data_IF_835344337675
#
_entry.id   IF_835344337675
#
_cell.length_a   1.000
_cell.length_b   1.000
_cell.length_c   1.000
_cell.angle_alpha   90.00
_cell.angle_beta   90.00
_cell.angle_gamma   90.00
#
_symmetry.space_group_name_H-M   'P 1'
#
loop_
_entity.id
_entity.type
_entity.pdbx_description
1 polymer ?
#
# COMPACT_ATOMS: atom_id res chain seq x y z
N UNK A 1 -0.29 -3.46 -2.05
CA UNK A 1 0.91 -3.55 -1.00
C UNK A 1 1.88 -2.60 -1.85
N UNK A 2 2.34 -1.56 -1.45
CA UNK A 2 3.38 -0.41 -1.95
C UNK A 2 4.50 0.04 -1.17
N UNK A 3 5.05 0.74 -1.56
CA UNK A 3 6.89 0.64 -0.55
C UNK A 3 7.02 2.34 -0.37
N UNK A 4 6.67 3.66 -0.85
CA UNK A 4 6.94 4.55 -0.64
C UNK A 4 6.31 5.15 0.69
N UNK A 5 4.88 4.92 1.00
CA UNK A 5 4.37 5.12 2.76
C UNK A 5 4.78 3.85 3.59
N UNK A 6 5.12 2.90 3.32
CA UNK A 6 5.70 1.89 4.59
C UNK A 6 6.65 2.80 5.47
N UNK A 7 6.36 1.81 6.71
CA UNK A 7 6.92 2.75 7.84
C UNK A 7 8.84 2.59 7.89
N UNK A 8 9.29 3.79 7.83
CA UNK A 8 10.99 3.73 8.22
C UNK A 8 11.01 3.66 6.97
N UNK A 9 10.32 3.99 5.72
CA UNK A 9 11.01 3.84 4.76
C UNK A 9 10.58 5.86 4.06
N UNK A 10 11.50 6.70 3.79
CA UNK A 10 12.14 7.76 3.44
C UNK A 10 13.13 8.40 2.56
N UNK A 11 14.00 7.54 2.56
CA UNK A 11 15.05 7.94 1.30
C UNK A 11 14.99 7.36 -0.32
N UNK A 12 15.28 8.10 -1.08
CA UNK A 12 14.86 6.89 -2.55
C UNK A 12 16.27 5.85 -2.47
N UNK A 13 16.94 5.99 -1.59
CA UNK A 13 17.89 5.12 -1.50
C UNK A 13 17.13 3.18 -0.77
N UNK A 14 16.17 3.93 -0.76
CA UNK A 14 15.37 2.57 -0.33
C UNK A 14 13.77 2.16 -1.62
N UNK A 15 14.03 2.98 -2.35
CA UNK A 15 13.01 2.60 -3.58
C UNK A 15 13.24 1.55 -4.63
N UNK A 16 14.42 1.17 -4.93
CA UNK A 16 14.77 0.93 -5.98
C UNK A 16 15.92 0.01 -6.12
N UNK A 17 15.42 -1.73 -6.69
CA UNK A 17 16.75 -2.21 -6.92
C UNK A 17 18.04 -1.35 -7.03
N UNK A 18 19.26 -1.80 -6.46
CA UNK A 18 20.71 -1.67 -6.37
C UNK A 18 20.81 -0.36 -6.22
N UNK A 19 19.72 0.19 -4.90
CA UNK A 19 20.13 0.90 -3.66
C UNK A 19 20.52 0.68 -2.87
N UNK A 20 21.80 0.88 -2.02
CA UNK A 20 21.85 0.50 -0.66
C UNK A 20 21.11 0.39 0.24
N UNK A 21 20.03 0.66 0.49
CA UNK A 21 19.38 0.92 1.44
C UNK A 21 17.73 -0.09 1.47
N UNK A 22 17.87 -0.53 0.06
CA UNK A 22 16.74 -1.05 -0.97
C UNK A 22 16.41 -2.48 0.31
N UNK A 23 16.93 -3.73 0.71
CA UNK A 23 16.74 -4.84 1.09
C UNK A 23 16.34 -4.81 2.31
N UNK A 24 16.56 -3.60 3.22
CA UNK A 24 15.46 -2.97 4.20
C UNK A 24 14.23 -2.64 4.06
N UNK A 25 13.99 -2.04 2.66
CA UNK A 25 12.23 -1.84 2.78
C UNK A 25 11.77 -3.10 2.40
N UNK A 26 12.60 -3.60 1.66
CA UNK A 26 12.15 -5.29 1.24
C UNK A 26 11.64 -6.09 2.61
N UNK A 27 12.67 -6.01 3.82
CA UNK A 27 12.52 -7.08 4.22
C UNK A 27 11.58 -6.11 5.32
N UNK A 28 10.87 -4.65 5.60
CA UNK A 28 9.85 -4.58 6.20
C UNK A 28 8.44 -4.17 5.32
N UNK A 29 8.80 -4.52 4.20
CA UNK A 29 7.26 -4.71 3.53
C UNK A 29 6.97 -6.21 3.31
N UNK A 30 7.70 -7.08 3.33
CA UNK A 30 7.64 -8.64 3.76
C UNK A 30 7.32 -9.04 5.08
N UNK A 31 7.80 -8.32 6.15
CA UNK A 31 7.18 -8.76 7.82
C UNK A 31 5.71 -8.09 7.85
N UNK A 32 5.65 -6.90 7.11
CA UNK A 32 4.22 -6.61 7.31
C UNK A 32 3.20 -7.32 6.10
N UNK A 33 3.73 -7.46 5.18
CA UNK A 33 2.84 -8.84 4.31
C UNK A 33 2.43 -9.90 5.20
N UNK A 34 3.87 -10.55 5.54
CA UNK A 34 2.99 -11.91 6.51
C UNK A 34 2.79 -11.82 7.54
N UNK A 35 2.72 -10.54 8.33
CA UNK A 35 1.76 -10.04 9.34
C UNK A 35 0.84 -9.92 9.61
N UNK A 36 0.19 -8.98 8.30
CA UNK A 36 -1.16 -9.13 7.89
C UNK A 36 -1.91 -10.09 7.63
N UNK A 37 -0.96 -11.00 6.51
CA UNK A 37 -1.87 -12.10 6.32
C UNK A 37 -1.92 -13.66 7.13
N UNK A 38 -0.70 -13.39 8.16
CA UNK A 38 -1.54 -14.27 9.31
C UNK A 38 -2.28 -14.08 10.10
N UNK A 39 -2.42 -12.28 10.37
CA UNK A 39 -3.84 -12.14 11.55
C UNK A 39 -4.90 -12.39 10.39
N UNK A 40 -5.52 -12.10 9.13
CA UNK A 40 -6.21 -12.49 8.69
C UNK A 40 -7.23 -14.19 8.34
N UNK A 41 -5.77 -14.65 7.94
CA UNK A 41 -5.75 -16.47 8.25
C UNK A 41 -6.37 -17.20 9.95
N UNK A 42 -5.85 -16.15 10.99
CA UNK A 42 -6.53 -16.19 12.09
C UNK A 42 -7.77 -15.84 12.43
N UNK A 43 -8.53 -14.96 11.61
CA UNK A 43 -9.89 -14.77 11.55
C UNK A 43 -10.84 -15.23 11.12
N UNK A 44 -9.77 -16.36 10.22
CA UNK A 44 -10.59 -17.27 9.47
C UNK A 44 -10.66 -17.05 7.67
N UNK A 45 -10.18 -15.81 7.50
CA UNK A 45 -10.43 -15.84 5.78
C UNK A 45 -9.68 -16.72 5.35
N UNK A 46 -10.32 -17.73 4.16
CA UNK A 46 -9.84 -19.17 3.38
C UNK A 46 -8.78 -18.18 2.66
N UNK A 47 -8.47 -17.36 2.22
CA UNK A 47 -7.93 -17.16 0.83
C UNK A 47 -7.13 -15.43 1.11
N UNK A 48 -5.81 -15.45 1.25
CA UNK A 48 -5.07 -14.22 1.23
C UNK A 48 -4.38 -14.28 -0.27
N UNK A 49 -4.25 -12.99 -0.77
CA UNK A 49 -3.70 -12.73 -2.02
C UNK A 49 -3.01 -10.78 -1.70
N UNK A 50 -1.44 -11.17 -1.87
CA UNK A 50 -0.90 -10.20 -1.89
C UNK A 50 -0.68 -9.55 -3.07
N UNK A 51 -0.82 -8.69 -3.35
CA UNK A 51 -0.21 -7.78 -4.46
C UNK A 51 0.80 -6.54 -4.33
N UNK A 52 1.92 -6.87 -4.89
CA UNK A 52 2.91 -6.58 -4.86
C UNK A 52 3.12 -5.09 -6.23
N UNK A 53 2.50 -4.12 -5.02
CA UNK A 53 2.67 -2.84 -5.97
C UNK A 53 3.37 -1.85 -6.41
N UNK A 54 4.71 -2.17 -6.21
CA UNK A 54 5.72 -0.81 -6.28
C UNK A 54 6.28 -0.70 -7.23
N UNK A 55 6.96 -0.15 -8.42
CA UNK A 55 8.10 -0.22 -9.15
C UNK A 55 7.92 -1.42 -10.02
N UNK A 56 8.98 -2.71 -9.81
CA UNK A 56 9.02 -3.33 -10.42
C UNK A 56 8.14 -4.73 -10.44
N UNK A 57 7.06 -4.48 -9.26
CA UNK A 57 6.54 -5.11 -8.30
C UNK A 57 7.10 -6.72 -7.79
N UNK A 58 8.01 -6.55 -7.24
CA UNK A 58 9.35 -7.64 -7.13
C UNK A 58 9.90 -7.48 -5.47
N UNK A 59 8.93 -6.90 -4.59
CA UNK A 59 9.50 -6.08 -3.26
C UNK A 59 9.88 -7.36 -2.39
N UNK A 60 8.33 -7.97 -2.31
CA UNK A 60 7.75 -9.17 -1.26
C UNK A 60 9.03 -9.81 -1.07
N UNK A 61 9.64 -10.80 -0.09
CA UNK A 61 10.51 -11.68 -0.68
C UNK A 61 9.77 -12.92 -0.31
N UNK A 62 9.44 -13.69 -1.49
CA UNK A 62 8.61 -14.82 -1.75
C UNK A 62 8.71 -16.00 -1.03
N UNK A 63 9.94 -16.30 -0.17
CA UNK A 63 10.38 -17.39 0.55
C UNK A 63 10.38 -17.18 2.04
N UNK A 64 9.52 -15.74 2.53
CA UNK A 64 9.25 -15.36 3.70
C UNK A 64 8.43 -15.65 3.79
N UNK A 65 7.18 -15.71 2.61
CA UNK A 65 5.35 -16.20 2.98
C UNK A 65 5.84 -17.15 3.51
N UNK A 66 4.33 -16.44 4.62
CA UNK A 66 3.54 -17.89 5.41
C UNK A 66 2.84 -19.10 4.58
N UNK A 67 2.61 -20.37 4.86
CA UNK A 67 1.77 -20.98 3.80
C UNK A 67 0.40 -20.38 4.01
N UNK A 68 -0.40 -20.44 3.29
CA UNK A 68 -1.91 -20.44 2.61
C UNK A 68 -2.00 -19.09 2.41
N UNK A 69 -0.97 -17.97 1.93
CA UNK A 69 -0.63 -16.79 1.03
C UNK A 69 -0.35 -16.71 -0.18
N UNK A 70 -0.80 -16.16 -0.96
CA UNK A 70 -0.50 -16.05 -2.51
C UNK A 70 0.22 -14.80 -2.95
N UNK A 71 1.16 -14.34 -3.44
CA UNK A 71 1.79 -13.72 -3.37
C UNK A 71 2.24 -13.34 -5.46
N UNK A 72 1.52 -12.23 -5.90
CA UNK A 72 1.25 -11.70 -7.03
C UNK A 72 2.47 -10.98 -7.03
N UNK A 73 3.19 -10.96 -7.94
CA UNK A 73 4.56 -10.46 -8.32
C UNK A 73 5.27 -10.15 -9.71
N UNK A 74 5.85 -9.02 -10.18
CA UNK A 74 5.99 -8.51 -11.75
C UNK A 74 5.60 -7.51 -12.14
N UNK A 75 5.98 -6.74 -13.04
CA UNK A 75 5.43 -5.78 -13.77
C UNK A 75 5.86 -5.89 -15.31
N UNK A 76 5.32 -5.42 -16.40
CA UNK A 76 3.86 -5.10 -16.24
C UNK A 76 2.45 -6.23 -16.01
N UNK A 77 1.37 -6.34 -15.24
CA UNK A 77 0.32 -7.12 -15.45
C UNK A 77 -0.70 -6.26 -15.54
N UNK A 78 -2.36 -6.85 -16.17
CA UNK A 78 -3.31 -6.63 -16.11
C UNK A 78 -3.91 -5.84 -14.58
N UNK A 79 -4.44 -4.47 -14.72
CA UNK A 79 -5.14 -3.83 -13.91
C UNK A 79 -4.08 -3.34 -12.56
N UNK A 80 -2.32 -3.79 -13.38
CA UNK A 80 -1.62 -2.72 -12.24
C UNK A 80 -1.46 -3.43 -10.76
N UNK A 81 -1.75 -2.49 -10.14
CA UNK A 81 -1.27 -2.09 -8.87
C UNK A 81 -2.99 -3.13 -7.82
N UNK A 82 -4.03 -3.85 -8.74
CA UNK A 82 -4.76 -4.78 -8.00
C UNK A 82 -5.63 -5.59 -8.56
N UNK A 83 -4.27 -6.34 -9.40
CA UNK A 83 -4.29 -7.57 -10.03
C UNK A 83 -4.32 -8.56 -8.63
N UNK A 84 -4.67 -9.75 -9.05
CA UNK A 84 -6.03 -9.86 -9.80
C UNK A 84 -7.12 -10.02 -9.57
N UNK A 85 -7.75 -8.72 -9.44
CA UNK A 85 -9.29 -8.56 -9.25
C UNK A 85 -10.07 -8.93 -10.02
N UNK A 86 -9.96 -8.99 -11.15
CA UNK A 86 -10.71 -9.38 -12.31
C UNK A 86 -11.22 -10.85 -12.74
N UNK A 87 -10.11 -11.37 -12.08
CA UNK A 87 -9.75 -12.91 -12.12
C UNK A 87 -10.25 -13.73 -11.06
N UNK A 88 -10.76 -12.79 -9.66
CA UNK A 88 -11.02 -13.53 -8.48
C UNK A 88 -12.71 -13.07 -8.07
N UNK A 89 -13.03 -13.80 -7.11
CA UNK A 89 -14.04 -12.49 -6.11
C UNK A 89 -13.10 -11.97 -5.03
N UNK A 90 -13.25 -11.26 -4.25
CA UNK A 90 -12.72 -10.70 -2.96
C UNK A 90 -13.95 -10.35 -2.81
N UNK A 91 -13.59 -10.39 -0.71
CA UNK A 91 -15.01 -9.67 -0.03
C UNK A 91 -14.53 -8.31 0.31
N UNK A 92 -13.17 -8.34 0.34
CA UNK A 92 -12.10 -6.77 0.48
C UNK A 92 -11.02 -6.70 0.25
N UNK A 93 -10.65 -5.57 0.42
CA UNK A 93 -8.97 -4.78 0.02
C UNK A 93 -8.67 -4.07 1.01
N UNK A 94 -6.77 -4.39 1.50
CA UNK A 94 -6.60 -3.86 2.29
C UNK A 94 -5.10 -3.05 1.57
N UNK A 95 -5.48 -1.95 1.93
CA UNK A 95 -4.08 -0.99 0.87
C UNK A 95 -3.22 -0.37 1.96
N UNK A 96 -2.07 -1.33 1.72
CA UNK A 96 -0.86 -1.17 2.79
C UNK A 96 0.11 -0.21 2.18
N UNK A 97 0.93 1.03 2.72
CA UNK A 97 2.11 1.46 2.32
C UNK A 97 1.74 2.49 1.34
N UNK A 98 0.02 3.10 1.13
CA UNK A 98 0.32 3.74 0.29
C UNK A 98 0.71 5.43 0.78
N UNK A 99 1.06 6.28 -0.61
CA UNK A 99 1.27 7.29 -0.26
C UNK A 99 0.31 8.21 -1.21
N UNK A 100 0.30 9.47 -1.33
CA UNK A 100 -0.52 10.76 -1.59
C UNK A 100 -0.19 11.17 -2.95
N UNK A 101 -1.07 11.66 -3.94
CA UNK A 101 -0.70 12.16 -5.12
C UNK A 101 0.27 13.15 -4.87
N UNK A 102 0.64 13.98 -5.97
CA UNK A 102 2.14 14.71 -6.51
C UNK A 102 1.50 16.41 -6.52
N UNK A 103 2.56 17.06 -5.54
CA UNK A 103 1.46 18.11 -5.18
C UNK A 103 0.49 18.29 -4.20
N UNK A 104 0.40 17.36 -3.35
CA UNK A 104 0.38 17.19 -1.67
C UNK A 104 1.28 17.71 -1.08
N UNK A 105 1.38 18.95 -0.22
CA UNK A 105 2.19 19.42 0.65
C UNK A 105 2.56 18.84 1.63
N UNK A 106 3.87 18.69 1.92
CA UNK A 106 4.94 17.73 2.56
C UNK A 106 4.61 15.92 2.97
N UNK A 107 3.77 15.89 1.77
CA UNK A 107 3.73 14.13 1.57
C UNK A 107 5.19 13.49 1.20
N UNK A 108 5.19 12.66 1.75
CA UNK A 108 6.58 11.67 1.08
C UNK A 108 6.51 11.11 -0.20
N UNK A 109 7.49 11.24 -0.96
CA UNK A 109 7.05 10.43 -2.47
C UNK A 109 5.98 11.19 -3.20
N UNK A 110 5.43 11.99 -3.02
CA UNK A 110 4.44 12.59 -3.78
C UNK A 110 4.16 12.46 -4.89
N UNK A 111 3.37 11.49 -5.97
CA UNK A 111 3.21 10.94 -7.16
C UNK A 111 2.12 10.26 -7.43
N UNK A 112 1.55 10.31 -9.13
CA UNK A 112 0.78 8.71 -9.22
C UNK A 112 1.78 7.86 -10.33
N UNK A 113 1.33 6.80 -10.03
CA UNK A 113 2.27 5.99 -10.89
C UNK A 113 3.49 6.08 -11.15
N UNK A 114 3.84 6.78 -12.15
CA UNK A 114 5.07 7.38 -12.41
C UNK A 114 5.34 9.24 -12.48
N UNK A 115 5.54 9.39 -11.75
CA UNK A 115 6.84 11.04 -11.60
C UNK A 115 7.79 11.16 -12.39
N UNK A 116 8.05 10.19 -12.89
CA UNK A 116 9.03 10.57 -14.14
C UNK A 116 8.38 10.79 -15.34
N UNK A 117 6.70 10.22 -15.49
CA UNK A 117 6.81 10.47 -16.84
C UNK A 117 4.96 11.70 -16.92
N UNK A 118 4.66 11.77 -15.88
CA UNK A 118 3.79 12.84 -15.84
C UNK A 118 3.42 13.15 -15.05
N UNK A 119 3.09 14.97 -14.58
CA UNK A 119 3.37 15.06 -13.76
C UNK A 119 2.05 14.83 -12.51
N UNK A 120 0.61 14.55 -12.95
CA UNK A 120 -0.63 14.29 -12.72
C UNK A 120 -1.13 13.58 -13.48
N UNK A 121 -2.43 12.39 -12.44
CA UNK A 121 -3.43 11.69 -13.12
C UNK A 121 -4.58 12.63 -12.94
N UNK A 122 -5.39 12.54 -13.19
CA UNK A 122 -6.81 13.27 -13.59
C UNK A 122 -8.09 12.49 -13.70
N UNK A 123 -9.36 12.15 -12.39
CA UNK A 123 -10.34 11.36 -13.14
C UNK A 123 -11.46 12.33 -12.94
N UNK A 124 -12.03 12.45 -14.62
CA UNK A 124 -13.53 13.63 -14.19
C UNK A 124 -12.69 15.13 -13.84
N UNK A 125 -11.81 15.44 -13.82
CA UNK A 125 -11.14 16.83 -14.00
C UNK A 125 -10.31 17.22 -12.62
N UNK A 126 -10.73 15.71 -11.98
CA UNK A 126 -10.56 15.84 -10.20
C UNK A 126 -8.77 15.43 -9.95
N UNK A 127 -7.75 15.64 -9.49
CA UNK A 127 -6.75 15.39 -9.31
C UNK A 127 -6.54 14.17 -7.96
N UNK A 128 -6.17 12.60 -8.69
CA UNK A 128 -6.31 11.33 -7.61
C UNK A 128 -4.65 10.95 -7.74
N UNK A 129 -4.49 10.26 -6.26
CA UNK A 129 -3.51 9.70 -6.12
C UNK A 129 -4.14 8.09 -6.60
N UNK A 130 -2.95 7.50 -6.44
CA UNK A 130 -3.19 5.76 -6.61
C UNK A 130 -3.85 4.64 -5.79
N UNK A 131 -4.42 5.62 -4.57
CA UNK A 131 -5.05 4.97 -4.13
C UNK A 131 -6.77 5.36 -4.43
N UNK A 132 -7.10 6.64 -4.97
CA UNK A 132 -8.39 6.89 -5.75
C UNK A 132 -8.23 5.97 -6.87
N UNK A 133 -7.48 5.98 -7.77
CA UNK A 133 -7.84 5.12 -8.93
C UNK A 133 -7.77 3.04 -8.83
N UNK A 134 -7.39 2.88 -7.85
CA UNK A 134 -6.96 1.74 -7.67
C UNK A 134 -8.85 1.09 -6.97
N UNK A 135 -8.98 2.28 -5.73
CA UNK A 135 -10.43 2.15 -5.52
C UNK A 135 -11.86 2.35 -6.19
N UNK A 136 -11.02 3.03 -7.42
CA UNK A 136 -12.51 3.14 -8.56
C UNK A 136 -12.10 1.76 -9.06
N UNK A 137 -11.21 1.20 -9.84
CA UNK A 137 -11.04 -0.06 -10.20
C UNK A 137 -11.35 -1.27 -9.73
N UNK A 138 -11.62 -1.22 -7.74
CA UNK A 138 -11.98 -2.35 -7.02
C UNK A 138 -13.62 -2.02 -6.96
N UNK A 139 -14.01 -0.55 -6.63
CA UNK A 139 -15.64 -0.70 -7.51
C UNK A 139 -16.31 -1.10 -8.01
N UNK A 140 -15.64 -1.01 -9.28
CA UNK A 140 -16.25 -2.19 -10.62
C UNK A 140 -16.25 -3.62 -10.33
N UNK A 141 -15.86 -3.93 -9.09
CA UNK A 141 -15.90 -5.76 -9.36
C UNK A 141 -16.47 -5.45 -7.91
N UNK A 142 -17.39 -4.56 -7.27
CA UNK A 142 -17.93 -4.62 -5.59
C UNK A 142 -16.94 -5.19 -4.54
N UNK A 143 -15.82 -4.43 -4.49
CA UNK A 143 -14.56 -5.03 -3.27
C UNK A 143 -13.98 -4.32 -2.67
N UNK A 144 -14.80 -3.71 -1.27
CA UNK A 144 -14.89 -2.59 -0.51
C UNK A 144 -13.22 -2.61 -0.04
N UNK A 145 -13.01 -1.22 -0.45
CA UNK A 145 -11.69 -1.15 0.33
C UNK A 145 -11.95 -1.62 2.35
N UNK A 146 -11.48 -1.69 3.17
CA UNK A 146 -11.70 -1.83 4.46
C UNK A 146 -10.85 -1.73 5.47
N UNK A 147 -9.18 -1.48 4.74
CA UNK A 147 -8.71 -0.77 5.29
C UNK A 147 -6.89 0.05 4.36
N UNK A 148 -6.74 1.09 4.92
CA UNK A 148 -5.99 1.50 4.52
C UNK A 148 -5.00 2.16 5.35
N UNK A 149 -3.90 1.84 4.71
CA UNK A 149 -2.30 2.16 5.96
C UNK A 149 -1.07 2.93 4.57
N UNK A 150 -0.47 4.05 5.42
CA UNK A 150 0.70 4.53 4.87
C UNK A 150 0.88 5.76 5.17
N UNK A 151 0.92 6.72 4.60
CA UNK A 151 1.46 8.49 5.06
C UNK A 151 -0.08 8.92 5.50
N UNK A 152 0.61 9.69 6.29
CA UNK A 152 -0.47 10.58 7.18
C UNK A 152 -1.51 11.40 6.42
N UNK A 153 -0.62 11.74 5.75
CA UNK A 153 -1.22 13.19 4.81
C UNK A 153 -2.77 12.57 2.93
N UNK A 154 -2.39 10.80 3.63
CA UNK A 154 -3.62 10.06 3.00
C UNK A 154 -5.07 10.62 3.60
N UNK A 155 -5.05 10.94 4.58
CA UNK A 155 -6.39 10.79 5.90
C UNK A 155 -7.35 11.23 5.47
N UNK A 156 -7.47 12.35 4.95
CA UNK A 156 -8.43 13.26 3.98
C UNK A 156 -9.17 12.88 2.88
N UNK A 157 -8.27 12.43 2.30
CA UNK A 157 -8.26 11.70 0.96
C UNK A 157 -9.47 9.93 1.28
N UNK A 158 -8.70 9.06 2.17
CA UNK A 158 -9.51 8.42 2.45
C UNK A 158 -10.79 8.40 3.02
N UNK A 159 -11.08 9.28 4.30
CA UNK A 159 -12.32 9.79 4.87
C UNK A 159 -13.04 10.50 3.77
N UNK A 160 -12.63 10.85 2.49
CA UNK A 160 -14.09 11.84 1.74
C UNK A 160 -14.38 9.99 0.72
N UNK A 161 -13.07 9.35 0.26
CA UNK A 161 -13.85 8.69 -0.98
C UNK A 161 -14.20 6.92 0.35
N UNK A 162 -13.62 6.07 0.95
CA UNK A 162 -13.93 5.25 1.77
C UNK A 162 -14.00 5.53 2.98
N UNK A 163 -15.34 6.39 3.91
CA UNK A 163 -15.61 7.01 5.14
C UNK A 163 -15.86 5.37 6.12
N UNK A 164 -15.50 4.61 5.50
CA UNK A 164 -15.91 3.39 6.41
C UNK A 164 -14.40 2.55 6.71
N UNK A 165 -13.65 2.76 5.72
CA UNK A 165 -11.80 1.85 5.69
C UNK A 165 -11.62 2.38 7.09
N UNK A 166 -10.96 1.77 7.83
CA UNK A 166 -9.91 2.09 8.95
C UNK A 166 -8.43 2.65 8.29
N UNK A 167 -8.29 3.66 9.07
CA UNK A 167 -7.13 4.27 8.25
C UNK A 167 -6.15 4.24 9.21
N UNK A 168 -4.80 3.66 9.25
CA UNK A 168 -4.02 3.42 9.98
C UNK A 168 -2.28 4.44 9.01
N UNK A 169 -1.98 5.62 10.48
CA UNK A 169 -0.40 6.36 9.23
C UNK A 169 0.24 5.29 10.42
N UNK A 170 1.24 4.87 9.30
CA UNK A 170 2.18 4.48 9.47
C UNK A 170 3.52 5.43 9.60
N UNK A 171 3.34 6.58 9.28
CA UNK A 171 4.31 7.66 9.39
C UNK A 171 3.35 9.03 9.15
N UNK A 172 3.82 10.40 9.74
CA UNK A 172 4.17 11.28 9.58
C UNK A 172 4.72 12.20 8.73
N UNK A 173 4.21 12.87 7.74
CA UNK A 173 5.47 13.35 6.53
C UNK A 173 5.90 14.57 7.36
N UNK A 174 7.06 14.63 7.06
CA UNK A 174 7.52 16.16 7.44
C UNK A 174 8.68 17.02 5.95
N UNK A 175 8.40 16.32 5.03
CA UNK A 175 8.65 16.99 3.67
C UNK A 175 8.66 15.49 2.23
N UNK A 176 8.72 16.03 1.45
CA UNK A 176 8.65 14.83 0.27
C UNK A 176 9.81 13.58 0.58
N UNK A 177 10.84 14.46 1.61
CA UNK A 177 12.15 13.09 1.82
C UNK A 177 12.37 12.68 3.31
N UNK A 178 11.53 13.13 4.29
CA UNK A 178 11.69 13.23 5.93
C UNK A 178 10.33 12.87 6.66
N UNK A 179 9.96 12.13 6.93
CA UNK A 179 9.34 11.58 7.71
C UNK A 179 9.11 11.06 9.13
N UNK A 180 8.37 11.01 10.06
CA UNK A 180 8.35 10.43 11.53
C UNK A 180 8.02 8.99 11.25
N UNK A 181 8.22 8.15 11.79
CA UNK A 181 8.06 6.93 11.68
C UNK A 181 8.13 6.45 12.81
N UNK A 182 6.48 5.63 13.65
CA UNK A 182 6.71 4.68 14.48
C UNK A 182 7.63 3.46 14.98
N UNK A 183 7.89 3.23 16.36
CA UNK A 183 8.31 2.23 16.47
C UNK A 183 7.33 0.45 15.18
N UNK A 184 8.14 -0.37 14.79
CA UNK A 184 7.49 -1.59 13.78
C UNK A 184 6.21 -2.12 14.57
N UNK A 185 7.04 -2.80 16.10
CA UNK A 185 5.33 -3.56 16.78
C UNK A 185 4.45 -2.63 17.21
N UNK A 186 4.89 -1.02 17.29
CA UNK A 186 3.88 -0.36 17.41
C UNK A 186 2.37 -0.05 16.51
N UNK A 187 2.99 -0.27 14.80
CA UNK A 187 2.06 -0.12 14.18
C UNK A 187 2.27 -1.76 13.49
N UNK A 188 2.36 -2.76 13.93
CA UNK A 188 1.70 -4.22 13.93
C UNK A 188 0.56 -3.98 14.98
N UNK A 189 0.60 -4.07 16.26
CA UNK A 189 -0.49 -3.79 17.05
C UNK A 189 -1.46 -2.85 16.47
N UNK A 190 -1.55 -1.96 15.85
CA UNK A 190 -2.32 -0.87 14.98
C UNK A 190 -3.26 -1.85 13.98
N UNK A 191 -2.15 -2.62 13.07
CA UNK A 191 -3.06 -3.26 12.32
C UNK A 191 -3.85 -3.85 12.42
N UNK A 192 -3.27 -4.81 13.83
CA UNK A 192 -4.30 -6.19 13.91
C UNK A 192 -4.99 -5.96 14.45
N UNK A 193 -5.30 -4.49 15.42
CA UNK A 193 -6.57 -3.96 16.03
C UNK A 193 -7.75 -3.40 15.03
N UNK A 194 -6.97 -2.74 13.74
CA UNK A 194 -7.47 -2.53 12.88
C UNK A 194 -8.08 -3.70 11.79
N UNK A 195 -7.66 -4.65 11.77
CA UNK A 195 -7.97 -5.52 11.09
C UNK A 195 -9.39 -6.16 11.55
N UNK A 196 -9.11 -6.43 13.07
CA UNK A 196 -10.47 -7.06 13.87
C UNK A 196 -11.93 -6.14 13.73
N UNK A 197 -11.31 -4.96 13.58
CA UNK A 197 -12.91 -3.78 13.59
C UNK A 197 -13.47 -4.12 12.50
#
# INVERSE_FOLDING_TARGET
MDLEGMPGISSVAQLAPKRALYEDARRIMTKIASFVGNVLKDLGVDEVVIADAHGYMVNVIYDELPPGITLVSGFPRPLSMVAPIDKYRFDGAIFLGYHNAVGTPHAIFDHTYSGRVFRSVKINGYEVAEYEVNTYILGEFDVPVILVSGDSTLRDRVGRLTPWAVFISFKESLSRYSAVSKPLNKILDELKRGIEE
#
